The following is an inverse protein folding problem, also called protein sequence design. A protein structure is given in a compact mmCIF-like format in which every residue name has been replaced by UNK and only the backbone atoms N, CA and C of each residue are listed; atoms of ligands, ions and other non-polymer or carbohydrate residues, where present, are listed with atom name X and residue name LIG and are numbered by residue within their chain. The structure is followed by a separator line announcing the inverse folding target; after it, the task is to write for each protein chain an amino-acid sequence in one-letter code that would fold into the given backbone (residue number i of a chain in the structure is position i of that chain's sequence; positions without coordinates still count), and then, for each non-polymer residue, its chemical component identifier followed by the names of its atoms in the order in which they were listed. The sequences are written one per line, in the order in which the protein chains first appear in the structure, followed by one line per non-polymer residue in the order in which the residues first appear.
data_IF_392130071584
#
_entry.id   IF_392130071584
#
_cell.length_a   1.000
_cell.length_b   1.000
_cell.length_c   1.000
_cell.angle_alpha   90.00
_cell.angle_beta   90.00
_cell.angle_gamma   90.00
#
_symmetry.space_group_name_H-M   'P 1'
#
loop_
_entity.id
_entity.type
_entity.pdbx_description
1 polymer ?
#
# COMPACT_ATOMS: atom_id res chain seq x y z
N UNK A 1 15.06 19.85 -5.13
CA UNK A 1 13.94 18.81 -5.23
C UNK A 1 12.53 19.17 -5.21
N UNK A 2 11.66 19.15 -5.89
CA UNK A 2 10.02 19.79 -5.47
C UNK A 2 9.66 18.86 -5.20
N UNK A 3 9.48 18.70 -3.51
CA UNK A 3 8.67 17.99 -3.49
C UNK A 3 7.14 17.79 -3.86
N UNK A 4 6.52 16.69 -4.88
CA UNK A 4 5.66 17.00 -5.54
C UNK A 4 4.17 17.05 -4.72
N UNK A 5 3.41 17.57 -4.82
CA UNK A 5 2.36 18.06 -4.03
C UNK A 5 1.09 17.16 -4.08
N UNK A 6 1.39 16.13 -2.36
CA UNK A 6 0.45 15.34 -2.19
C UNK A 6 -0.66 15.18 -2.61
N UNK A 7 -1.77 13.75 -3.00
CA UNK A 7 -3.17 13.81 -3.42
C UNK A 7 -3.76 14.15 -2.14
N UNK A 8 -4.90 15.17 -2.61
CA UNK A 8 -5.43 15.52 -1.46
C UNK A 8 -6.97 14.79 -1.57
N UNK A 9 -7.64 14.69 -0.53
CA UNK A 9 -8.92 13.83 -0.27
C UNK A 9 -9.60 14.41 0.91
N UNK A 10 -11.08 14.71 0.79
CA UNK A 10 -11.89 14.99 1.56
C UNK A 10 -12.66 14.70 2.17
N UNK A 11 -12.92 14.08 2.88
CA UNK A 11 -13.77 13.00 3.94
C UNK A 11 -14.17 13.58 4.78
N UNK A 12 -16.07 14.39 4.98
CA UNK A 12 -16.46 15.41 5.81
C UNK A 12 -15.55 16.46 6.19
N UNK A 13 -15.12 16.63 7.59
CA UNK A 13 -14.39 17.45 7.68
C UNK A 13 -12.80 17.19 7.86
N UNK A 14 -12.46 16.16 7.23
CA UNK A 14 -11.17 15.61 7.49
C UNK A 14 -10.25 15.78 6.16
N UNK A 15 -9.62 16.47 6.33
CA UNK A 15 -8.30 16.39 5.12
C UNK A 15 -7.77 15.73 5.53
N UNK A 16 -7.25 14.69 4.08
CA UNK A 16 -6.24 13.36 3.99
C UNK A 16 -5.05 13.68 2.68
N UNK A 17 -3.77 13.64 3.03
CA UNK A 17 -2.92 14.38 2.25
C UNK A 17 -1.91 13.15 2.21
N UNK A 18 -1.84 12.47 0.84
CA UNK A 18 -1.06 11.19 0.45
C UNK A 18 0.14 11.57 0.21
N UNK A 19 1.31 11.09 0.72
CA UNK A 19 2.43 11.20 0.11
C UNK A 19 3.02 10.39 -0.35
N UNK A 20 2.62 9.33 -1.69
CA UNK A 20 3.36 8.40 -1.72
C UNK A 20 3.45 8.09 -3.04
N UNK A 21 4.68 7.80 -3.65
CA UNK A 21 5.05 7.31 -5.52
C UNK A 21 3.85 6.26 -5.67
N UNK A 22 3.54 5.44 -4.89
CA UNK A 22 2.47 4.41 -5.26
C UNK A 22 1.61 4.85 -5.74
N UNK A 23 0.70 5.84 -5.23
CA UNK A 23 -0.38 6.81 -5.69
C UNK A 23 -0.41 6.83 -7.21
N UNK A 24 1.18 6.90 -7.90
CA UNK A 24 1.46 7.87 -9.35
C UNK A 24 0.99 6.68 -10.09
N UNK A 25 1.58 5.38 -9.70
CA UNK A 25 2.09 4.17 -10.38
C UNK A 25 0.33 3.42 -10.98
N UNK A 26 0.53 2.90 -12.34
CA UNK A 26 -0.72 2.35 -12.93
C UNK A 26 -0.48 0.85 -11.97
N UNK A 27 -1.71 0.31 -12.14
CA UNK A 27 -1.85 -1.08 -11.59
C UNK A 27 -1.07 -2.26 -11.95
N UNK A 28 -0.48 -2.26 -13.22
CA UNK A 28 0.67 -3.27 -13.51
C UNK A 28 1.71 -3.27 -12.86
N UNK A 29 2.65 -1.43 -12.60
CA UNK A 29 3.18 -0.95 -11.95
C UNK A 29 3.20 -1.49 -10.25
N UNK A 30 2.04 -1.10 -10.09
CA UNK A 30 1.88 -1.41 -8.68
C UNK A 30 1.92 -3.01 -8.27
N UNK A 31 1.89 -3.72 -8.95
CA UNK A 31 1.93 -5.30 -8.97
C UNK A 31 3.37 -5.65 -8.65
N UNK A 32 3.64 -5.27 -9.79
CA UNK A 32 5.10 -5.46 -10.21
C UNK A 32 5.90 -4.87 -8.45
N UNK A 33 6.03 -4.05 -8.52
CA UNK A 33 6.42 -3.12 -6.93
C UNK A 33 6.26 -4.42 -5.78
N UNK A 34 4.76 -4.78 -5.15
CA UNK A 34 4.39 -5.39 -4.53
C UNK A 34 5.22 -6.79 -4.94
N UNK A 35 5.17 -7.82 -5.73
CA UNK A 35 6.23 -8.57 -5.95
C UNK A 35 7.65 -8.47 -6.23
N UNK A 36 7.97 -7.26 -5.77
CA UNK A 36 9.64 -7.28 -5.96
C UNK A 36 10.05 -6.95 -4.39
N UNK A 37 9.25 -6.26 -3.74
CA UNK A 37 9.05 -6.19 -2.39
C UNK A 37 8.76 -7.11 -2.14
N UNK A 38 7.82 -7.96 -2.09
CA UNK A 38 7.49 -9.42 -1.00
C UNK A 38 8.48 -10.40 -0.95
N UNK A 39 9.06 -10.55 -2.29
CA UNK A 39 10.75 -11.09 -2.80
C UNK A 39 11.67 -10.26 -1.65
N UNK A 40 12.02 -8.86 -1.67
CA UNK A 40 12.94 -8.49 -1.10
C UNK A 40 12.98 -8.90 0.78
N UNK A 41 11.42 -9.42 0.84
CA UNK A 41 11.38 -9.94 2.30
C UNK A 41 10.56 -8.60 2.92
N UNK A 42 10.22 -7.67 2.18
CA UNK A 42 9.70 -6.19 2.94
C UNK A 42 8.56 -7.00 4.53
N UNK A 43 9.34 -6.61 5.65
CA UNK A 43 8.40 -7.22 6.85
C UNK A 43 7.05 -6.47 7.11
N UNK A 44 6.63 -5.31 6.68
CA UNK A 44 5.40 -4.95 6.62
C UNK A 44 4.37 -5.58 5.93
N UNK A 45 4.83 -6.08 4.48
CA UNK A 45 3.90 -6.42 3.53
C UNK A 45 3.75 -8.14 3.89
N UNK A 46 4.73 -8.95 4.31
CA UNK A 46 4.73 -9.92 5.11
C UNK A 46 3.95 -10.38 6.70
N UNK A 47 3.68 -9.18 7.29
CA UNK A 47 2.84 -9.05 8.40
C UNK A 47 1.44 -8.90 7.79
N UNK A 48 1.25 -8.45 7.02
CA UNK A 48 -0.04 -7.75 6.28
C UNK A 48 -0.41 -9.42 5.70
N UNK A 49 -0.08 -10.35 4.80
CA UNK A 49 -0.22 -11.51 4.63
C UNK A 49 -0.65 -12.48 5.26
N UNK A 50 0.29 -12.23 7.12
CA UNK A 50 0.29 -13.31 7.68
C UNK A 50 -1.28 -12.75 8.09
N UNK A 51 -1.64 -11.79 9.13
CA UNK A 51 -3.27 -11.23 9.19
C UNK A 51 -4.40 -11.83 8.30
N UNK A 52 -4.11 -11.39 6.81
CA UNK A 52 -4.92 -12.28 5.70
C UNK A 52 -5.15 -13.12 6.02
N UNK A 53 -3.63 -14.06 6.50
CA UNK A 53 -4.61 -15.29 6.10
C UNK A 53 -4.62 -16.08 7.53
N UNK A 54 -4.01 -15.42 8.58
CA UNK A 54 -5.00 -15.57 10.17
C UNK A 54 -6.21 -15.45 10.36
N UNK A 55 -6.92 -14.23 9.40
CA UNK A 55 -8.29 -14.35 9.42
C UNK A 55 -9.07 -15.01 8.73
N UNK A 56 -8.75 -15.74 7.23
CA UNK A 56 -8.97 -16.67 6.49
C UNK A 56 -8.79 -18.02 7.01
N UNK A 57 -7.66 -18.60 7.95
CA UNK A 57 -7.68 -19.69 8.16
C UNK A 57 -8.42 -20.37 9.32
N UNK A 58 -9.46 -19.31 10.02
CA UNK A 58 -10.43 -19.96 11.39
C UNK A 58 -11.62 -20.51 10.55
N UNK A 59 -11.55 -20.43 9.10
CA UNK A 59 -13.34 -21.39 8.82
C UNK A 59 -12.62 -22.69 8.17
N UNK A 60 -11.40 -23.05 8.50
CA UNK A 60 -10.65 -25.04 7.72
C UNK A 60 -10.72 -25.67 9.05
#
# INVERSE_FOLDING_TARGET
MSKGKGREFMIGNTKIIIHSPLMDMTEDEREAWFKSEMKKGNPVLKQIAKAVNDCYRKYD
#
